data_IF_218698040489
#
_entry.id   IF_218698040489
#
_cell.length_a   1.000
_cell.length_b   1.000
_cell.length_c   1.000
_cell.angle_alpha   90.00
_cell.angle_beta   90.00
_cell.angle_gamma   90.00
#
_symmetry.space_group_name_H-M   'P 1'
#
loop_
_entity.id
_entity.type
_entity.pdbx_description
1 polymer ?
#
# COMPACT_ATOMS: atom_id res chain seq x y z
N UNK A 1 -5.66 44.51 -38.42
CA UNK A 1 -6.19 44.13 -37.33
C UNK A 1 -5.18 43.56 -36.26
N UNK A 2 -4.87 44.55 -35.23
CA UNK A 2 -4.26 43.73 -33.78
C UNK A 2 -5.32 42.78 -32.95
N UNK A 3 -4.88 41.62 -32.46
CA UNK A 3 -5.42 40.99 -32.06
C UNK A 3 -5.04 41.25 -30.44
N UNK A 4 -6.26 42.08 -29.86
CA UNK A 4 -6.14 42.44 -28.42
C UNK A 4 -5.89 41.50 -27.73
N UNK A 5 -4.86 41.22 -26.59
CA UNK A 5 -4.61 40.07 -25.39
C UNK A 5 -5.43 40.52 -24.57
N UNK A 6 -6.57 40.31 -24.17
CA UNK A 6 -7.85 40.73 -23.18
C UNK A 6 -7.69 39.01 -22.84
N UNK A 7 -7.29 39.11 -21.22
CA UNK A 7 -7.41 37.78 -20.44
C UNK A 7 -5.85 37.85 -19.42
N UNK A 8 -4.66 38.59 -19.15
CA UNK A 8 -4.23 37.88 -18.37
C UNK A 8 -4.30 38.33 -17.02
N UNK A 9 -5.53 38.16 -16.37
CA UNK A 9 -5.65 37.72 -14.96
C UNK A 9 -4.92 36.92 -14.45
N UNK A 10 -4.03 36.72 -14.36
CA UNK A 10 -3.17 35.71 -14.25
C UNK A 10 -2.16 35.98 -12.46
N UNK A 11 -3.13 36.89 -11.78
CA UNK A 11 -3.21 37.06 -10.67
C UNK A 11 -2.52 36.17 -9.98
N UNK A 12 -1.38 35.87 -9.52
CA UNK A 12 -0.98 35.18 -8.40
C UNK A 12 -1.45 33.76 -8.21
N UNK A 13 -1.44 33.22 -8.90
CA UNK A 13 -1.56 31.61 -8.49
C UNK A 13 -0.08 31.06 -7.81
N UNK A 14 0.00 30.65 -6.55
CA UNK A 14 0.92 30.35 -6.10
C UNK A 14 1.87 29.63 -7.02
N UNK A 15 2.73 29.77 -7.18
CA UNK A 15 3.55 28.86 -7.85
C UNK A 15 3.59 27.33 -7.33
N UNK A 16 3.24 27.23 -5.89
CA UNK A 16 3.37 25.60 -5.19
C UNK A 16 2.06 25.03 -5.32
N UNK A 17 1.40 23.98 -5.42
CA UNK A 17 0.11 24.00 -5.28
C UNK A 17 -0.40 23.81 -3.70
N UNK A 18 -1.38 23.91 -2.89
CA UNK A 18 -1.69 24.06 -1.81
C UNK A 18 -1.55 22.51 -1.05
N UNK A 19 -1.94 21.43 -1.64
CA UNK A 19 -2.00 20.49 -0.90
C UNK A 19 -0.49 19.59 -1.19
N UNK A 20 -0.22 19.59 -2.16
CA UNK A 20 1.49 19.14 -2.55
C UNK A 20 2.80 20.00 -2.20
N UNK A 21 2.30 20.92 -1.18
CA UNK A 21 3.65 21.24 -0.98
C UNK A 21 4.63 20.73 -0.10
N UNK A 22 6.34 20.91 -0.02
CA UNK A 22 6.78 19.74 0.19
C UNK A 22 6.78 19.18 1.47
N UNK A 23 6.83 18.07 1.36
CA UNK A 23 6.58 17.62 3.12
C UNK A 23 7.89 17.05 3.95
N UNK A 24 8.17 17.96 4.96
CA UNK A 24 9.24 17.38 6.09
C UNK A 24 9.93 18.71 6.35
N UNK A 25 10.48 18.78 7.35
CA UNK A 25 11.87 20.45 7.99
C UNK A 25 12.39 20.63 7.20
N UNK A 26 12.36 21.71 7.06
CA UNK A 26 13.37 22.62 6.73
C UNK A 26 14.73 21.84 6.00
N UNK A 27 14.87 22.36 5.00
CA UNK A 27 16.77 21.78 4.77
C UNK A 27 16.23 19.45 4.76
N UNK A 28 15.70 19.54 4.62
CA UNK A 28 15.45 17.99 4.75
C UNK A 28 15.20 17.36 3.14
N UNK A 29 16.10 16.54 2.58
CA UNK A 29 15.49 15.97 1.44
C UNK A 29 13.91 15.61 1.13
N UNK A 30 13.05 16.21 0.27
CA UNK A 30 11.93 15.37 0.07
C UNK A 30 11.62 14.29 -0.42
N UNK A 31 13.14 13.73 -1.33
CA UNK A 31 12.76 11.94 -1.24
C UNK A 31 13.13 11.05 -0.56
N UNK A 32 13.92 11.48 0.73
CA UNK A 32 14.13 10.56 1.95
C UNK A 32 12.73 9.91 2.37
N UNK A 33 13.76 8.23 2.37
CA UNK A 33 12.71 7.29 2.71
C UNK A 33 12.98 6.69 4.26
N UNK A 34 12.34 7.01 5.13
CA UNK A 34 12.59 6.22 6.79
C UNK A 34 13.45 4.82 6.50
N UNK A 35 15.18 5.43 7.05
CA UNK A 35 15.44 3.78 6.25
C UNK A 35 15.99 3.52 5.20
N UNK A 36 15.75 4.04 4.26
CA UNK A 36 15.81 3.61 3.05
C UNK A 36 14.90 2.79 2.36
N UNK A 37 13.99 2.79 2.86
CA UNK A 37 12.92 1.18 2.83
C UNK A 37 13.31 0.38 3.36
N UNK A 38 13.90 0.35 4.25
CA UNK A 38 14.35 -0.93 5.05
C UNK A 38 13.74 -1.48 6.32
N UNK A 39 13.36 -2.29 6.60
CA UNK A 39 12.31 -2.83 8.37
C UNK A 39 11.62 -3.11 7.69
N UNK A 40 10.94 -4.27 9.20
CA UNK A 40 10.04 -5.34 9.18
C UNK A 40 8.67 -4.25 8.44
N UNK A 41 8.61 -3.09 8.58
CA UNK A 41 6.74 -2.63 8.10
C UNK A 41 7.18 -1.92 6.89
N UNK A 42 8.67 -1.69 6.08
CA UNK A 42 8.58 -1.07 4.86
C UNK A 42 8.78 -2.27 3.84
N UNK A 43 8.72 -1.91 2.96
CA UNK A 43 8.57 -2.08 1.71
C UNK A 43 9.96 -3.73 1.17
N UNK A 44 11.15 -3.17 1.87
CA UNK A 44 12.48 -3.62 1.39
C UNK A 44 12.87 -2.58 0.58
N UNK A 45 14.54 -3.31 0.44
CA UNK A 45 15.79 -2.17 -0.32
C UNK A 45 15.58 -3.40 -1.66
N UNK A 46 15.72 -2.01 -2.88
CA UNK A 46 16.13 -2.88 -4.11
C UNK A 46 17.02 -3.93 -2.91
N UNK A 47 17.41 -5.19 -3.67
CA UNK A 47 17.77 -6.36 -3.84
C UNK A 47 17.43 -7.08 -2.93
N UNK A 48 16.63 -6.70 -1.85
CA UNK A 48 15.89 -7.83 -0.76
C UNK A 48 15.22 -8.55 -1.18
N UNK A 49 14.86 -8.85 -2.70
CA UNK A 49 13.93 -9.65 -3.17
C UNK A 49 14.32 -10.83 -3.47
N UNK A 50 16.05 -10.90 -3.73
CA UNK A 50 16.63 -12.27 -3.77
C UNK A 50 16.53 -13.09 -2.88
N UNK A 51 15.82 -12.65 -1.01
CA UNK A 51 16.18 -13.45 -0.20
C UNK A 51 14.92 -14.51 -0.44
N UNK A 52 14.70 -15.49 -1.62
CA UNK A 52 13.51 -16.24 -1.95
C UNK A 52 12.95 -17.22 -0.35
N UNK A 53 14.15 -17.50 0.20
CA UNK A 53 14.01 -18.28 1.97
C UNK A 53 14.02 -17.84 2.75
N UNK A 54 13.67 -16.73 2.85
CA UNK A 54 12.83 -16.06 4.52
C UNK A 54 11.68 -14.82 3.87
N UNK A 55 11.50 -15.15 2.72
CA UNK A 55 9.87 -14.31 2.06
C UNK A 55 8.80 -15.76 1.85
N UNK A 56 9.23 -17.10 2.14
CA UNK A 56 8.33 -18.24 2.05
C UNK A 56 8.52 -18.51 3.65
N UNK A 57 9.22 -18.03 4.36
CA UNK A 57 9.20 -18.39 5.74
C UNK A 57 8.58 -17.10 7.04
N UNK A 58 7.88 -16.37 6.47
CA UNK A 58 7.02 -15.11 6.60
C UNK A 58 5.31 -15.69 6.12
N UNK A 59 5.26 -16.99 5.72
CA UNK A 59 3.54 -17.26 6.00
C UNK A 59 2.97 -16.52 6.99
N UNK A 60 3.81 -16.10 8.46
CA UNK A 60 3.29 -15.67 9.35
C UNK A 60 2.22 -14.46 8.99
N UNK A 61 0.52 -15.26 9.18
CA UNK A 61 -0.17 -14.78 9.64
C UNK A 61 -0.43 -13.47 9.31
N UNK A 62 -0.78 -12.71 7.85
CA UNK A 62 -1.04 -11.71 7.19
C UNK A 62 -2.21 -11.87 6.68
N UNK A 63 -2.44 -13.33 6.01
CA UNK A 63 -3.71 -13.83 5.61
C UNK A 63 -4.55 -14.94 6.63
N UNK A 64 -4.93 -14.08 7.77
CA UNK A 64 -6.43 -14.90 8.37
C UNK A 64 -7.32 -14.24 7.49
N UNK A 65 -7.48 -14.71 6.22
CA UNK A 65 -8.91 -14.74 6.14
C UNK A 65 -9.31 -15.90 6.38
N UNK A 66 -10.85 -15.88 7.09
CA UNK A 66 -11.46 -16.43 7.77
C UNK A 66 -12.02 -17.59 6.57
N UNK A 67 -11.56 -17.52 5.31
CA UNK A 67 -11.75 -18.54 3.92
C UNK A 67 -11.60 -19.89 4.36
N UNK A 68 -10.22 -20.14 4.94
CA UNK A 68 -9.72 -21.98 5.08
C UNK A 68 -10.44 -22.05 6.86
N UNK A 69 -10.45 -21.71 7.76
CA UNK A 69 -11.36 -21.55 8.77
C UNK A 69 -13.04 -22.00 8.34
N UNK A 70 -13.35 -21.22 7.29
CA UNK A 70 -14.93 -21.36 7.12
C UNK A 70 -14.66 -22.75 6.08
N UNK A 71 -14.19 -22.89 5.15
CA UNK A 71 -13.89 -24.14 4.66
C UNK A 71 -14.19 -25.03 5.43
N UNK A 72 -13.16 -25.29 6.31
CA UNK A 72 -13.32 -26.86 7.80
C UNK A 72 -14.20 -26.44 8.25
N UNK A 73 -15.18 -25.73 8.35
CA UNK A 73 -16.08 -25.72 9.65
C UNK A 73 -17.43 -26.49 8.23
N UNK A 74 -17.60 -25.44 6.74
CA UNK A 74 -18.71 -26.00 6.24
C UNK A 74 -18.22 -27.25 6.18
N UNK A 75 -17.64 -28.33 5.68
CA UNK A 75 -17.46 -29.37 5.59
C UNK A 75 -17.17 -30.64 6.60
N UNK A 76 -17.53 -29.81 7.84
CA UNK A 76 -17.57 -30.52 9.07
C UNK A 76 -19.07 -30.68 8.98
N UNK A 77 -19.67 -29.54 8.95
CA UNK A 77 -21.09 -29.20 9.32
C UNK A 77 -21.34 -30.64 7.82
N UNK A 78 -21.32 -30.58 6.58
CA UNK A 78 -21.20 -31.48 5.55
C UNK A 78 -21.41 -33.12 5.81
N UNK A 79 -20.18 -33.61 6.40
CA UNK A 79 -20.07 -34.73 7.26
C UNK A 79 -21.09 -35.00 8.22
N UNK A 80 -21.57 -34.04 9.57
CA UNK A 80 -22.56 -34.06 10.72
C UNK A 80 -23.91 -34.84 9.72
N UNK A 81 -24.08 -33.88 8.79
CA UNK A 81 -25.88 -34.01 7.65
C UNK A 81 -25.47 -35.56 7.58
N UNK A 82 -24.46 -35.61 6.54
CA UNK A 82 -24.67 -36.88 6.07
C UNK A 82 -24.42 -37.96 7.06
N UNK A 83 -23.79 -38.15 8.03
CA UNK A 83 -23.60 -39.25 9.56
C UNK A 83 -25.36 -39.22 9.52
N UNK A 84 -26.06 -38.06 9.87
CA UNK A 84 -27.51 -37.93 10.75
C UNK A 84 -28.37 -38.04 10.00
N UNK A 85 -28.48 -38.15 8.65
CA UNK A 85 -29.70 -38.22 7.41
C UNK A 85 -29.13 -39.21 6.50
N UNK A 86 -27.77 -39.95 6.29
CA UNK A 86 -27.46 -40.54 5.25
C UNK A 86 -27.66 -42.31 5.84
#
# INVERSE_FOLDING_TARGET
MSKTKKWTVHEKRPQEPKWFTHNGYINTDPTKIKKNGAGKNNWGQDGDESDFILFNKKSTSRRNSNHDVNELKLMQLNNSIDAKFG
#
